data_IF_793784036068
#
_entry.id   IF_793784036068
#
_cell.length_a   1.000
_cell.length_b   1.000
_cell.length_c   1.000
_cell.angle_alpha   90.00
_cell.angle_beta   90.00
_cell.angle_gamma   90.00
#
_symmetry.space_group_name_H-M   'P 1'
#
loop_
_entity.id
_entity.type
_entity.pdbx_description
1 polymer ?
#
# COMPACT_ATOMS: atom_id res chain seq x y z
N UNK A 1 -9.74 -39.46 -2.61
CA UNK A 1 -8.99 -38.15 -3.18
C UNK A 1 -9.04 -37.05 -2.31
N UNK A 2 -7.92 -37.11 -2.06
CA UNK A 2 -7.18 -35.90 -0.64
C UNK A 2 -7.39 -34.59 -1.31
N UNK A 3 -8.27 -34.02 -0.77
CA UNK A 3 -8.40 -32.44 -1.08
C UNK A 3 -7.22 -31.64 -0.49
N UNK A 4 -7.36 -30.13 -1.60
CA UNK A 4 -6.07 -29.51 -0.50
C UNK A 4 -6.48 -29.23 0.91
N UNK A 5 -5.59 -29.42 1.49
CA UNK A 5 -5.40 -29.20 3.25
C UNK A 5 -5.43 -27.65 3.37
N UNK A 6 -5.53 -27.21 3.96
CA UNK A 6 -5.75 -25.44 4.40
C UNK A 6 -3.73 -25.73 5.18
N UNK A 7 -3.38 -26.46 5.65
CA UNK A 7 -2.07 -26.87 6.01
C UNK A 7 -0.94 -26.89 5.31
N UNK A 8 -1.45 -27.10 4.39
CA UNK A 8 -0.33 -27.02 2.48
C UNK A 8 -0.21 -25.90 1.81
N UNK A 9 -1.70 -25.43 2.01
CA UNK A 9 -1.46 -23.60 1.81
C UNK A 9 -0.57 -22.71 2.63
N UNK A 10 -0.60 -22.97 4.05
CA UNK A 10 0.09 -22.19 4.77
C UNK A 10 1.43 -22.49 4.11
N UNK A 11 1.72 -24.11 4.05
CA UNK A 11 3.90 -23.88 3.81
C UNK A 11 3.45 -23.59 2.63
N UNK A 12 3.21 -23.45 1.41
CA UNK A 12 3.22 -22.71 0.15
C UNK A 12 3.23 -21.57 0.38
N UNK A 13 2.16 -20.65 0.69
CA UNK A 13 2.38 -19.19 0.69
C UNK A 13 3.45 -19.04 1.93
N UNK A 14 4.08 -19.35 2.72
CA UNK A 14 5.51 -19.18 3.80
C UNK A 14 6.41 -19.24 2.40
N UNK A 15 6.87 -20.22 1.62
CA UNK A 15 7.66 -20.41 0.24
C UNK A 15 7.15 -19.21 -0.22
N UNK A 16 6.10 -18.93 -0.93
CA UNK A 16 5.54 -17.66 -1.83
C UNK A 16 6.62 -15.90 -1.48
N UNK A 17 5.89 -16.02 0.07
CA UNK A 17 6.14 -14.57 1.11
C UNK A 17 8.02 -14.88 0.94
N UNK A 18 8.57 -15.78 1.21
CA UNK A 18 10.29 -15.62 1.17
C UNK A 18 11.02 -15.31 -0.25
N UNK A 19 10.45 -16.02 -1.20
CA UNK A 19 10.97 -16.08 -2.26
C UNK A 19 10.88 -14.58 -3.03
N UNK A 20 9.22 -13.83 -2.99
CA UNK A 20 8.68 -12.48 -2.90
C UNK A 20 9.25 -11.28 -1.84
N UNK A 21 9.75 -11.61 -0.91
CA UNK A 21 9.69 -10.71 0.07
C UNK A 21 8.51 -9.85 0.84
N UNK A 22 8.07 -9.61 2.36
CA UNK A 22 7.24 -9.23 2.62
C UNK A 22 6.93 -7.79 2.12
N UNK A 23 7.95 -7.01 1.18
CA UNK A 23 7.97 -5.92 1.00
C UNK A 23 7.30 -5.63 -0.86
N UNK A 24 7.79 -6.56 -1.62
CA UNK A 24 6.64 -6.67 -2.90
C UNK A 24 5.46 -7.07 -2.65
N UNK A 25 5.10 -8.36 -1.69
CA UNK A 25 4.14 -8.26 -1.03
C UNK A 25 2.64 -7.28 -0.49
N UNK A 26 3.35 -6.93 -0.20
CA UNK A 26 2.81 -5.41 1.14
C UNK A 26 2.16 -4.63 0.34
N UNK A 27 2.92 -3.97 -0.93
CA UNK A 27 2.46 -3.10 -2.05
C UNK A 27 1.46 -3.51 -2.45
N UNK A 28 1.70 -4.60 -3.67
CA UNK A 28 0.66 -5.23 -3.97
C UNK A 28 -0.58 -5.93 -3.74
N UNK A 29 -0.30 -6.77 -2.27
CA UNK A 29 -1.48 -6.71 -1.38
C UNK A 29 -2.06 -5.58 -0.64
N UNK A 30 -1.89 -4.84 -0.36
CA UNK A 30 -2.42 -3.47 0.02
C UNK A 30 -3.49 -3.29 -1.04
N UNK A 31 -2.74 -2.72 -2.56
CA UNK A 31 -4.44 -2.22 -3.23
C UNK A 31 -5.23 -3.52 -3.71
N UNK A 32 -4.44 -4.60 -3.76
CA UNK A 32 -5.84 -6.28 -3.99
C UNK A 32 -6.32 -5.92 -2.38
N UNK A 33 -5.71 -6.10 -1.31
CA UNK A 33 -6.82 -6.01 -0.57
C UNK A 33 -7.77 -5.27 -0.15
N UNK A 34 -7.63 -3.72 -0.65
CA UNK A 34 -8.73 -2.89 -0.60
C UNK A 34 -9.56 -2.85 -1.34
N UNK A 35 -8.95 -3.69 -2.84
CA UNK A 35 -10.15 -3.97 -3.54
C UNK A 35 -11.36 -4.91 -3.27
N UNK A 36 -10.87 -6.12 -2.93
CA UNK A 36 -11.15 -6.82 -2.16
C UNK A 36 -12.43 -6.67 -0.68
N UNK A 37 -11.80 -5.67 0.52
CA UNK A 37 -12.44 -5.27 1.14
C UNK A 37 -13.63 -4.49 0.50
N UNK A 38 -13.66 -3.67 -0.35
CA UNK A 38 -14.47 -2.67 -1.07
C UNK A 38 -15.56 -3.93 -1.36
N UNK A 39 -15.06 -5.08 -2.02
CA UNK A 39 -16.19 -6.12 -2.77
C UNK A 39 -16.62 -6.60 -1.55
N UNK A 40 -16.62 -6.98 -0.82
CA UNK A 40 -16.51 -7.90 0.76
C UNK A 40 -17.82 -6.99 1.23
N UNK A 41 -17.96 -5.67 1.16
CA UNK A 41 -18.24 -4.46 1.86
C UNK A 41 -19.74 -4.09 0.85
N UNK A 42 -19.37 -4.31 0.00
CA UNK A 42 -20.81 -4.02 -1.12
C UNK A 42 -21.68 -5.35 -1.43
N UNK A 43 -21.00 -6.50 -1.33
CA UNK A 43 -21.52 -8.05 -0.95
C UNK A 43 -22.49 -8.04 -0.16
N UNK A 44 -21.78 -7.98 1.62
CA UNK A 44 -22.40 -7.60 2.89
C UNK A 44 -23.64 -6.80 2.54
N UNK A 45 -24.56 -7.12 2.29
CA UNK A 45 -26.04 -5.91 2.38
C UNK A 45 -26.03 -5.24 3.82
N UNK A 46 -25.08 -5.16 4.92
CA UNK A 46 -25.59 -4.59 6.10
C UNK A 46 -24.64 -2.93 6.36
N UNK A 47 -25.70 -2.45 6.73
CA UNK A 47 -25.73 -0.68 6.56
C UNK A 47 -24.25 -0.79 8.64
N UNK A 48 -23.28 -1.22 8.40
CA UNK A 48 -22.57 -0.60 9.48
C UNK A 48 -21.37 0.44 9.49
N UNK A 49 -20.88 1.19 9.66
CA UNK A 49 -20.38 2.29 10.44
C UNK A 49 -18.80 2.14 9.33
N UNK A 50 -18.83 3.53 9.03
CA UNK A 50 -17.62 4.26 8.74
C UNK A 50 -16.84 4.69 10.24
N UNK A 51 -15.55 4.76 10.32
CA UNK A 51 -14.15 4.87 9.23
C UNK A 51 -13.74 4.08 9.78
N UNK A 52 -12.55 3.70 8.37
CA UNK A 52 -11.23 3.03 8.37
C UNK A 52 -10.71 4.46 7.21
N UNK A 53 -10.70 6.00 7.81
CA UNK A 53 -9.69 6.36 7.88
C UNK A 53 -8.23 5.87 8.90
N UNK A 54 -7.62 5.23 8.27
CA UNK A 54 -6.01 5.16 8.57
C UNK A 54 -5.00 5.61 7.42
N UNK A 55 -5.00 6.41 7.17
CA UNK A 55 -3.45 7.27 6.07
C UNK A 55 -3.30 5.79 6.06
N UNK A 56 -2.67 5.56 3.96
CA UNK A 56 -1.84 4.95 3.75
C UNK A 56 -0.72 6.20 3.75
N UNK A 57 0.10 6.35 4.67
CA UNK A 57 0.78 6.71 5.32
C UNK A 57 2.07 6.36 4.50
N UNK A 58 2.59 6.28 3.42
CA UNK A 58 3.81 5.91 2.99
C UNK A 58 4.30 6.82 1.71
N UNK A 59 5.05 8.15 1.98
CA UNK A 59 6.44 8.03 1.96
C UNK A 59 7.10 9.56 2.63
N UNK A 60 7.35 8.99 3.84
CA UNK A 60 7.93 10.54 4.57
C UNK A 60 9.22 11.11 3.75
N UNK A 61 9.68 10.71 2.78
CA UNK A 61 11.32 11.28 2.35
C UNK A 61 10.85 12.06 1.00
N UNK A 62 9.37 12.23 0.09
CA UNK A 62 9.38 12.52 -1.04
C UNK A 62 8.38 13.85 -1.10
N UNK A 63 8.09 14.36 0.02
CA UNK A 63 7.67 15.95 0.43
C UNK A 63 8.58 16.54 0.89
N UNK A 64 9.70 16.24 1.01
CA UNK A 64 11.02 17.59 1.69
C UNK A 64 11.67 17.70 0.30
N UNK A 65 12.12 16.45 -0.30
CA UNK A 65 12.90 17.31 -1.21
C UNK A 65 12.32 18.24 -2.36
N UNK A 66 11.08 18.07 -3.13
CA UNK A 66 10.38 19.14 -4.02
C UNK A 66 10.47 20.93 -3.48
N UNK A 67 10.15 20.42 -2.05
CA UNK A 67 10.02 22.19 -1.03
C UNK A 67 11.75 22.84 -1.66
N UNK A 68 12.64 22.28 -1.24
CA UNK A 68 13.88 22.34 -0.90
C UNK A 68 14.42 22.77 -2.39
N UNK A 69 14.30 21.81 -3.04
CA UNK A 69 14.65 22.19 -4.64
C UNK A 69 14.34 23.47 -5.18
N UNK A 70 12.72 23.37 -4.96
CA UNK A 70 11.79 25.15 -5.60
C UNK A 70 12.47 26.13 -4.90
N UNK A 71 12.61 25.89 -3.67
CA UNK A 71 13.19 27.69 -2.82
C UNK A 71 14.44 27.95 -3.23
N UNK A 72 15.43 27.07 -3.77
CA UNK A 72 16.32 26.95 -4.51
C UNK A 72 16.87 27.82 -5.73
N UNK A 73 15.73 27.42 -6.49
CA UNK A 73 15.48 27.47 -7.85
C UNK A 73 14.93 29.42 -8.01
N UNK A 74 14.06 29.48 -7.11
CA UNK A 74 13.46 31.11 -7.02
C UNK A 74 14.41 32.09 -6.29
N UNK A 75 15.43 31.70 -6.04
CA UNK A 75 16.67 32.69 -5.17
C UNK A 75 17.46 32.89 -6.74
N UNK A 76 17.91 32.14 -7.07
CA UNK A 76 18.81 32.87 -8.14
C UNK A 76 18.29 33.62 -9.35
N UNK A 77 16.97 33.50 -9.50
CA UNK A 77 16.62 34.33 -11.13
C UNK A 77 16.64 35.80 -10.59
N UNK A 78 16.54 36.05 -9.37
CA UNK A 78 16.21 37.56 -8.76
C UNK A 78 17.57 38.41 -8.52
N UNK A 79 18.65 37.94 -8.37
CA UNK A 79 19.78 37.70 -7.97
C UNK A 79 20.89 38.42 -9.11
N UNK A 80 20.23 38.40 -10.41
CA UNK A 80 20.92 38.48 -11.78
C UNK A 80 19.68 39.90 -12.67
N UNK A 81 18.71 40.30 -12.11
CA UNK A 81 17.47 41.30 -13.14
C UNK A 81 17.88 42.16 -11.71
#
# INVERSE_FOLDING_TARGET
>A
MGGISIWQLLIIAAIVVLLFGTKKLRGIGGDLGAAVKGFKKAMSDEPEAKPAEKDVDFDPKQLNDAATRAEAAKQKDKDQA
#
